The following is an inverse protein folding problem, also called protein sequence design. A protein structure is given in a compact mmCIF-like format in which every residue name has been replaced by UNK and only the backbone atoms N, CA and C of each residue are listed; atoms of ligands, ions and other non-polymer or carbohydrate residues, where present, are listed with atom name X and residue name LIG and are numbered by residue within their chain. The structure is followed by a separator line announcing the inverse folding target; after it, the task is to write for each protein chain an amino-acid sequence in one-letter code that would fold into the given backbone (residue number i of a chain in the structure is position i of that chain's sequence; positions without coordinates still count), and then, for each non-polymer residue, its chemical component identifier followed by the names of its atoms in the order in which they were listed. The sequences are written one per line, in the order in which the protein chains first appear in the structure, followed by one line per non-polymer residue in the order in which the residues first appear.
data_IF_053001365662
#
_entry.id   IF_053001365662
#
_cell.length_a   1.000
_cell.length_b   1.000
_cell.length_c   1.000
_cell.angle_alpha   90.00
_cell.angle_beta   90.00
_cell.angle_gamma   90.00
#
_symmetry.space_group_name_H-M   'P 1'
#
loop_
_entity.id
_entity.type
_entity.pdbx_description
1 polymer ?
#
# COMPACT_ATOMS: atom_id res chain seq x y z
N UNK A 1 -1.06 -5.08 -10.08
CA UNK A 1 -0.89 -5.46 -9.03
C UNK A 1 -1.76 -4.63 -8.34
N UNK A 2 -2.64 -4.85 -7.50
CA UNK A 2 -3.46 -4.04 -6.14
C UNK A 2 -3.33 -4.77 -5.39
N UNK A 3 -3.36 -4.24 -4.08
CA UNK A 3 -3.32 -4.43 -2.83
C UNK A 3 -4.56 -4.18 -1.80
N UNK A 4 -5.05 -4.99 -1.30
CA UNK A 4 -6.12 -4.98 -0.04
C UNK A 4 -5.49 -5.10 1.30
N UNK A 5 -5.69 -3.96 1.62
CA UNK A 5 -4.90 -4.24 3.33
C UNK A 5 -5.63 -3.27 4.63
N UNK A 6 -5.12 -2.98 5.56
CA UNK A 6 -6.26 -2.88 6.64
C UNK A 6 -5.17 -2.09 7.81
N UNK A 7 -5.03 -0.94 8.12
CA UNK A 7 -4.81 -0.57 9.19
C UNK A 7 -5.32 -1.29 10.53
N UNK A 8 -4.20 -1.32 10.92
CA UNK A 8 -4.55 -2.25 12.64
C UNK A 8 -4.45 -1.97 13.50
N UNK A 9 -4.11 -1.11 13.34
CA UNK A 9 -4.94 0.40 15.12
C UNK A 9 -6.43 0.49 14.73
N UNK A 10 -6.76 0.97 13.32
CA UNK A 10 -8.45 1.83 13.11
C UNK A 10 -8.92 0.52 12.53
N UNK A 11 -8.45 -0.20 11.71
CA UNK A 11 -9.28 -1.03 10.96
C UNK A 11 -9.97 -0.88 10.01
N UNK A 12 -9.15 0.37 9.65
CA UNK A 12 -9.75 0.70 8.16
C UNK A 12 -9.35 -0.10 7.05
N UNK A 13 -9.52 -0.27 6.17
CA UNK A 13 -9.49 -0.88 4.31
C UNK A 13 -8.92 -0.17 3.73
N UNK A 14 -7.94 -0.14 3.15
CA UNK A 14 -6.93 0.36 2.41
C UNK A 14 -6.62 -0.20 0.93
N UNK A 15 -7.15 0.18 0.11
CA UNK A 15 -6.85 -0.14 -1.45
C UNK A 15 -5.50 0.82 -1.90
N UNK A 16 -4.26 -0.12 -2.07
CA UNK A 16 -3.57 0.43 -2.74
C UNK A 16 -3.40 0.03 -4.01
N UNK A 17 -3.15 0.83 -5.10
CA UNK A 17 -2.74 0.29 -7.18
C UNK A 17 -0.83 0.78 -6.99
N UNK A 18 -0.49 -0.73 -7.79
CA UNK A 18 1.03 -0.74 -7.25
C UNK A 18 1.31 0.12 -9.20
N UNK A 19 2.06 1.18 -9.61
CA UNK A 19 2.53 1.31 -10.43
C UNK A 19 4.19 0.70 -10.59
N UNK A 20 4.36 -0.09 -11.75
CA UNK A 20 5.85 -0.63 -11.84
C UNK A 20 7.16 0.40 -12.14
N UNK A 21 8.51 0.98 -10.69
CA UNK A 21 8.97 1.43 -11.06
C UNK A 21 10.29 0.75 -11.92
N UNK A 22 10.07 1.13 -13.20
CA UNK A 22 10.65 0.23 -14.52
C UNK A 22 12.58 0.35 -14.27
N UNK A 23 12.87 0.90 -13.67
CA UNK A 23 14.37 1.22 -13.10
C UNK A 23 14.90 0.49 -12.42
N UNK A 24 14.46 -0.10 -11.22
CA UNK A 24 14.71 -0.55 -10.09
C UNK A 24 13.98 -1.87 -9.76
N UNK A 25 13.00 -2.54 -10.20
CA UNK A 25 12.33 -3.57 -9.99
C UNK A 25 11.80 -3.52 -8.06
N UNK A 26 11.43 -2.20 -8.15
CA UNK A 26 10.11 -1.46 -7.24
C UNK A 26 8.80 -1.08 -7.80
N UNK A 27 7.65 -1.03 -6.90
CA UNK A 27 6.45 -0.95 -7.11
C UNK A 27 6.25 0.53 -5.66
N UNK A 28 5.66 1.64 -6.43
CA UNK A 28 5.09 2.04 -6.13
C UNK A 28 3.59 2.28 -5.41
N UNK A 29 3.20 2.15 -4.34
CA UNK A 29 1.83 2.27 -4.15
C UNK A 29 1.45 3.25 -3.88
N UNK A 30 0.14 4.13 -4.91
CA UNK A 30 -0.67 4.71 -4.12
C UNK A 30 -2.05 3.79 -3.72
N UNK A 31 -2.39 5.02 -2.73
CA UNK A 31 -3.27 4.36 -1.47
C UNK A 31 -4.57 5.35 -1.79
N UNK A 32 -5.61 4.52 -1.28
CA UNK A 32 -6.74 5.15 -1.76
C UNK A 32 -7.69 4.41 -0.22
N UNK A 33 -8.80 5.32 0.11
CA UNK A 33 -10.13 4.68 0.88
C UNK A 33 -10.85 4.39 -0.32
N UNK A 34 -12.08 3.40 0.49
CA UNK A 34 -13.05 2.44 0.09
C UNK A 34 -13.49 3.37 -1.37
N UNK A 35 -13.65 4.30 -1.22
CA UNK A 35 -14.32 5.25 -2.26
C UNK A 35 -13.54 5.87 -3.71
N UNK A 36 -11.90 5.68 -3.08
CA UNK A 36 -11.11 6.00 -4.34
C UNK A 36 -10.42 7.61 -3.90
N UNK A 37 -10.92 7.76 -2.66
CA UNK A 37 -10.30 9.20 -2.59
C UNK A 37 -8.47 9.02 -1.80
N UNK A 38 -7.76 9.28 -2.37
CA UNK A 38 -6.66 9.69 -2.44
C UNK A 38 -6.18 9.86 -0.97
N UNK A 39 -5.39 8.95 -0.16
CA UNK A 39 -5.31 9.21 1.13
C UNK A 39 -4.35 10.01 1.54
N UNK A 40 -4.36 11.27 1.97
CA UNK A 40 -3.42 12.53 2.37
C UNK A 40 -2.11 11.97 3.19
N UNK A 41 -1.37 11.43 2.81
CA UNK A 41 0.04 11.47 3.28
C UNK A 41 0.28 12.75 3.64
N UNK A 42 1.21 13.02 4.63
CA UNK A 42 1.93 14.02 4.24
C UNK A 42 3.24 14.20 4.09
N UNK A 43 3.80 13.25 3.39
CA UNK A 43 5.21 13.12 2.55
C UNK A 43 4.95 12.76 0.92
N UNK A 44 4.27 12.04 0.69
CA UNK A 44 4.33 11.33 -0.49
C UNK A 44 2.79 10.62 -0.87
N UNK A 45 2.26 10.53 -2.17
CA UNK A 45 0.99 9.81 -2.38
C UNK A 45 0.91 8.63 -2.81
N UNK A 46 2.73 8.30 -2.31
CA UNK A 46 2.69 6.35 -2.50
C UNK A 46 3.86 5.92 -1.39
N UNK A 47 3.82 4.96 -1.23
CA UNK A 47 4.66 3.96 -0.95
C UNK A 47 5.55 3.42 -1.43
N UNK A 48 6.59 3.31 -1.81
CA UNK A 48 7.74 2.71 -2.58
C UNK A 48 8.51 1.19 -1.71
N UNK A 49 8.16 0.20 -2.90
CA UNK A 49 8.49 -1.31 -1.72
C UNK A 49 9.18 -1.93 -2.93
N UNK A 50 10.13 -3.10 -2.38
CA UNK A 50 10.60 -4.08 -3.60
C UNK A 50 9.13 -4.99 -3.76
N UNK A 51 9.52 -5.01 -5.43
CA UNK A 51 8.13 -6.14 -5.57
C UNK A 51 8.53 -7.28 -5.28
N UNK A 52 9.61 -8.19 -5.02
CA UNK A 52 9.03 -9.19 -4.60
C UNK A 52 9.24 -9.51 -2.90
N UNK A 53 9.16 -8.26 -2.61
CA UNK A 53 9.33 -7.99 -0.59
C UNK A 53 7.68 -8.43 -0.35
N UNK A 54 6.67 -8.14 -1.53
CA UNK A 54 5.70 -7.98 -1.13
C UNK A 54 4.72 -8.72 -1.04
N UNK A 55 3.89 -9.40 0.32
CA UNK A 55 3.67 -10.85 0.28
C UNK A 55 2.38 -10.30 1.36
N UNK A 56 1.26 -11.36 1.17
CA UNK A 56 0.26 -11.35 2.32
C UNK A 56 1.07 -11.70 3.96
N UNK A 57 0.25 -11.32 4.25
CA UNK A 57 0.66 -10.97 5.91
C UNK A 57 1.40 -10.14 6.44
N UNK A 58 2.35 -9.34 5.37
CA UNK A 58 3.28 -8.71 5.71
C UNK A 58 2.91 -7.00 6.48
N UNK A 59 3.70 -6.24 7.00
CA UNK A 59 2.84 -5.34 7.73
C UNK A 59 4.06 -4.38 7.33
N UNK A 60 3.62 -3.22 7.41
CA UNK A 60 4.49 -1.96 6.62
C UNK A 60 4.02 -0.54 7.25
N UNK A 61 4.58 0.32 7.47
CA UNK A 61 4.47 1.84 8.05
C UNK A 61 4.16 2.82 7.33
N UNK A 62 3.09 3.41 6.76
CA UNK A 62 2.36 4.36 6.28
C UNK A 62 2.71 6.03 6.53
N UNK A 63 3.32 6.53 6.94
CA UNK A 63 3.27 7.77 8.15
C UNK A 63 3.55 7.32 9.02
N UNK A 64 2.47 7.04 10.16
CA UNK A 64 2.27 6.71 11.68
C UNK A 64 1.07 5.71 12.10
N UNK A 65 0.65 4.68 10.37
CA UNK A 65 -0.03 3.90 10.33
C UNK A 65 0.67 2.91 10.34
N UNK A 66 0.21 1.78 11.09
CA UNK A 66 0.37 0.13 10.63
C UNK A 66 -0.03 -0.49 9.72
N UNK A 67 -0.05 -0.71 8.57
CA UNK A 67 -0.50 -1.69 7.20
C UNK A 67 -0.32 -3.01 7.33
N UNK A 68 -1.72 -3.53 7.17
CA UNK A 68 -1.51 -5.21 7.38
C UNK A 68 -1.90 -5.60 5.63
N UNK A 69 -0.95 -6.19 5.11
CA UNK A 69 -1.78 -6.70 3.73
C UNK A 69 -2.55 -8.16 4.23
N UNK A 70 -3.76 -7.95 3.48
CA UNK A 70 -4.83 -8.40 4.14
C UNK A 70 -4.52 -10.16 2.19
N UNK A 71 -4.46 -9.21 1.26
CA UNK A 71 -4.71 -9.40 -0.27
C UNK A 71 -4.11 -8.79 -1.16
N UNK A 72 -3.61 -9.79 -2.29
CA UNK A 72 -2.94 -9.65 -2.97
C UNK A 72 -3.72 -9.81 -4.73
N UNK A 73 -3.95 -9.45 -5.30
CA UNK A 73 -4.33 -9.23 -6.57
C UNK A 73 -3.72 -8.74 -7.56
N UNK A 74 -3.20 -9.79 -8.66
CA UNK A 74 -2.42 -9.53 -9.59
C UNK A 74 -3.09 -9.02 -10.55
#
# INVERSE_FOLDING_TARGET
MKIIAKDQDTGEIIEFVAEEDVSDGFLNFFYHDPEGNFLRSTRRPYKKLPRNSVMPNMSFIIDDRLILIIEIIE
#
